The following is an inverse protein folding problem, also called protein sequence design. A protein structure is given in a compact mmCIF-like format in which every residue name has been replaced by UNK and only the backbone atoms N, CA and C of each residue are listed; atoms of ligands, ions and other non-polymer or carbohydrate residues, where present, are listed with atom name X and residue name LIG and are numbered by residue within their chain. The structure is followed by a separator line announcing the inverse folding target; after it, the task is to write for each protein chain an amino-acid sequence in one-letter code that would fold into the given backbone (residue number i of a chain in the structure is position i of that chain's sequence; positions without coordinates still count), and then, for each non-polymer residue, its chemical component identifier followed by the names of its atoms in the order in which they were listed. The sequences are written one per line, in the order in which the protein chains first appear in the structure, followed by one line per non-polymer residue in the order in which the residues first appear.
data_IF_282478703619
#
_entry.id   IF_282478703619
#
_cell.length_a   1.000
_cell.length_b   1.000
_cell.length_c   1.000
_cell.angle_alpha   90.00
_cell.angle_beta   90.00
_cell.angle_gamma   90.00
#
_symmetry.space_group_name_H-M   'P 1'
#
loop_
_entity.id
_entity.type
_entity.pdbx_description
1 polymer ?
#
# COMPACT_ATOMS: atom_id res chain seq x y z
N UNK A 1 -8.02 -54.68 -1.54
CA UNK A 1 -7.77 -54.10 -0.29
C UNK A 1 -6.07 -53.33 -0.46
N UNK A 2 -5.26 -54.14 -1.24
CA UNK A 2 -4.03 -53.11 -1.42
C UNK A 2 -4.13 -52.55 -2.39
N UNK A 3 -4.79 -52.47 -3.66
CA UNK A 3 -4.86 -51.17 -4.41
C UNK A 3 -6.17 -49.92 -3.73
N UNK A 4 -6.89 -49.99 -2.92
CA UNK A 4 -7.57 -49.11 -2.17
C UNK A 4 -6.41 -48.30 -1.16
N UNK A 5 -5.29 -49.32 -0.36
CA UNK A 5 -4.55 -48.23 0.03
C UNK A 5 -3.17 -47.72 -0.57
N UNK A 6 -2.91 -48.69 -1.86
CA UNK A 6 -2.30 -47.69 -2.97
C UNK A 6 -2.99 -46.41 -3.60
N UNK A 7 -4.43 -46.02 -3.87
CA UNK A 7 -5.02 -45.15 -4.35
C UNK A 7 -4.92 -44.02 -3.03
N UNK A 8 -5.21 -44.66 -1.75
CA UNK A 8 -4.78 -43.66 -0.76
C UNK A 8 -4.29 -42.82 -0.89
N UNK A 9 -2.89 -43.80 -0.53
CA UNK A 9 -1.48 -43.17 -0.59
C UNK A 9 -1.04 -41.95 -1.19
N UNK A 10 -1.58 -42.32 -2.28
CA UNK A 10 -1.08 -41.84 -3.56
C UNK A 10 -1.82 -40.20 -3.57
N UNK A 11 -3.26 -40.27 -3.34
CA UNK A 11 -3.80 -38.70 -2.77
C UNK A 11 -3.74 -38.39 -1.92
N UNK A 12 -3.33 -39.27 -0.49
CA UNK A 12 -2.76 -38.51 0.55
C UNK A 12 -1.15 -37.56 0.21
N UNK A 13 -0.31 -38.46 -0.48
CA UNK A 13 0.58 -37.20 -1.46
C UNK A 13 0.31 -36.43 -1.51
N UNK A 14 -0.59 -36.38 -2.84
CA UNK A 14 -0.77 -35.29 -3.67
C UNK A 14 -1.46 -33.83 -2.78
N UNK A 15 -2.44 -34.63 -1.34
CA UNK A 15 -2.49 -33.57 -1.21
C UNK A 15 -1.74 -32.95 -0.15
N UNK A 16 -0.78 -33.64 0.39
CA UNK A 16 0.26 -32.99 1.60
C UNK A 16 1.35 -32.08 0.53
N UNK A 17 1.51 -32.34 -0.77
CA UNK A 17 2.70 -31.48 -1.55
C UNK A 17 1.77 -30.36 -1.80
N UNK A 18 0.64 -30.52 -2.25
CA UNK A 18 -0.80 -29.34 -2.25
C UNK A 18 -0.27 -28.47 -1.36
N UNK A 19 -0.54 -28.32 -0.26
CA UNK A 19 -0.92 -28.13 1.12
C UNK A 19 0.29 -27.32 1.42
N UNK A 20 1.82 -27.82 1.26
CA UNK A 20 2.70 -27.80 1.61
C UNK A 20 3.11 -26.56 0.47
N UNK A 21 2.94 -26.62 -0.88
CA UNK A 21 2.63 -25.52 -1.97
C UNK A 21 1.64 -24.46 -1.51
N UNK A 22 1.10 -24.34 -1.09
CA UNK A 22 0.45 -23.04 -0.61
C UNK A 22 0.83 -22.56 0.39
N UNK A 23 1.31 -23.29 1.48
CA UNK A 23 1.88 -22.50 2.49
C UNK A 23 3.31 -21.97 2.66
N UNK A 24 4.31 -22.12 1.52
CA UNK A 24 5.25 -22.03 0.84
C UNK A 24 5.06 -21.22 -0.05
N UNK A 25 4.14 -21.02 -0.40
CA UNK A 25 3.57 -19.90 -1.58
C UNK A 25 3.35 -18.48 -0.66
N UNK A 26 3.95 -17.56 0.00
CA UNK A 26 3.59 -16.53 0.52
C UNK A 26 3.47 -15.65 -0.63
N UNK A 27 2.45 -15.43 -1.07
CA UNK A 27 1.91 -14.02 -1.98
C UNK A 27 2.73 -13.25 -2.17
N UNK A 28 3.61 -12.84 -3.25
CA UNK A 28 4.02 -11.35 -3.08
C UNK A 28 3.53 -10.11 -2.72
N UNK A 29 3.85 -9.88 -1.31
CA UNK A 29 2.96 -8.71 -0.29
C UNK A 29 3.29 -7.43 -1.29
N UNK A 30 2.60 -7.11 -2.29
CA UNK A 30 2.74 -5.50 -2.40
C UNK A 30 3.14 -4.65 -1.01
N UNK A 31 4.55 -4.72 -1.21
CA UNK A 31 4.64 -3.60 -0.12
C UNK A 31 4.99 -2.36 -0.57
N UNK A 32 4.34 -0.89 -0.41
CA UNK A 32 4.91 0.43 -1.00
C UNK A 32 6.28 0.78 0.26
N UNK A 33 7.34 0.94 -0.43
CA UNK A 33 8.08 1.22 0.94
C UNK A 33 7.93 2.96 1.04
N UNK A 34 8.60 3.39 2.26
CA UNK A 34 9.02 4.87 2.18
C UNK A 34 9.07 6.23 1.10
N UNK A 35 9.83 5.61 0.41
CA UNK A 35 10.57 5.98 -1.02
C UNK A 35 9.45 6.22 -2.00
N UNK A 36 8.78 5.07 -2.64
CA UNK A 36 7.62 4.65 -3.34
C UNK A 36 6.81 5.81 -2.76
N UNK A 37 6.12 5.92 -1.45
CA UNK A 37 5.12 6.46 -0.81
C UNK A 37 5.43 7.82 -1.10
N UNK A 38 6.61 7.98 -1.02
CA UNK A 38 7.52 9.37 -1.35
C UNK A 38 7.07 10.51 -2.42
N UNK A 39 7.62 9.23 -3.58
CA UNK A 39 7.77 9.66 -4.77
C UNK A 39 6.02 10.24 -5.20
N UNK A 40 5.24 9.13 -4.52
CA UNK A 40 3.66 8.94 -5.01
C UNK A 40 3.21 10.17 -4.85
N UNK A 41 3.01 11.14 -3.25
CA UNK A 41 2.90 11.87 -2.38
C UNK A 41 3.48 13.32 -3.14
N UNK A 42 4.91 13.44 -4.22
CA UNK A 42 5.37 14.27 -5.07
C UNK A 42 4.52 14.29 -6.16
N UNK A 43 4.33 13.13 -7.07
CA UNK A 43 3.56 13.16 -8.07
C UNK A 43 2.50 13.32 -7.90
N UNK A 44 1.44 13.53 -6.91
CA UNK A 44 0.29 13.85 -6.44
C UNK A 44 0.01 15.52 -6.49
N UNK A 45 1.29 16.29 -5.87
CA UNK A 45 1.57 17.74 -6.13
C UNK A 45 1.46 18.26 -7.48
N UNK A 46 2.36 17.65 -7.97
CA UNK A 46 2.74 18.23 -9.68
C UNK A 46 1.95 18.06 -10.33
N UNK A 47 0.52 16.69 -10.01
CA UNK A 47 -0.35 16.47 -10.61
C UNK A 47 -0.20 15.01 -12.29
N UNK A 48 1.21 14.72 -11.89
CA UNK A 48 1.77 13.67 -12.40
C UNK A 48 0.89 12.18 -12.16
N UNK A 49 0.63 12.25 -10.70
CA UNK A 49 0.10 10.84 -10.09
C UNK A 49 -1.68 10.39 -11.17
N UNK A 50 -1.66 9.22 -11.42
CA UNK A 50 -2.91 8.71 -11.96
C UNK A 50 -3.88 8.76 -10.93
N UNK A 51 -5.27 8.75 -11.00
CA UNK A 51 -5.96 8.63 -9.80
C UNK A 51 -6.12 7.21 -9.46
N UNK A 52 -6.28 6.12 -10.20
CA UNK A 52 -6.02 4.49 -10.13
C UNK A 52 -4.67 4.39 -9.23
N UNK A 53 -3.59 4.72 -9.39
CA UNK A 53 -2.27 4.64 -8.99
C UNK A 53 -2.81 5.67 -7.05
N UNK A 54 -3.11 6.73 -7.20
CA UNK A 54 -3.96 7.02 -5.53
C UNK A 54 -4.61 6.14 -4.58
N UNK A 55 -5.97 6.38 -5.50
CA UNK A 55 -6.84 5.27 -4.83
C UNK A 55 -6.20 3.87 -4.64
N UNK A 56 -5.45 3.18 -5.11
CA UNK A 56 -4.40 1.67 -4.75
C UNK A 56 -3.89 1.83 -3.81
N UNK A 57 -3.11 3.42 -3.31
CA UNK A 57 -2.30 3.28 -2.67
C UNK A 57 -3.00 3.68 -1.23
N UNK A 58 -3.88 5.31 -1.25
CA UNK A 58 -4.50 4.80 -0.06
C UNK A 58 -5.74 3.56 0.89
N UNK A 59 -6.40 2.78 -0.61
CA UNK A 59 -7.00 1.45 -0.14
C UNK A 59 -6.47 0.27 0.39
N UNK A 60 -5.22 0.55 0.37
CA UNK A 60 -4.12 -0.56 0.82
C UNK A 60 -3.55 -0.86 2.33
N UNK A 61 -3.65 -1.74 2.96
CA UNK A 61 -3.14 -0.98 4.33
C UNK A 61 -1.63 -1.97 4.18
N UNK A 62 -1.05 -1.51 4.93
CA UNK A 62 0.82 -1.40 4.61
C UNK A 62 0.70 -1.88 6.36
N UNK A 63 0.45 -2.98 6.67
CA UNK A 63 1.34 -3.93 7.58
C UNK A 63 2.39 -4.05 8.08
N UNK A 64 3.44 -3.76 7.31
CA UNK A 64 4.80 -3.98 7.47
C UNK A 64 5.22 -3.07 7.96
N UNK A 65 5.02 -1.67 7.68
CA UNK A 65 5.47 -0.18 8.25
C UNK A 65 4.28 0.18 8.67
N UNK A 66 3.66 1.12 10.60
CA UNK A 66 2.98 0.83 10.55
C UNK A 66 2.95 2.89 10.67
N UNK A 67 4.43 2.96 10.87
CA UNK A 67 4.67 4.62 10.62
C UNK A 67 3.77 5.23 9.11
N UNK A 68 4.67 4.23 7.98
CA UNK A 68 3.89 4.80 6.59
C UNK A 68 2.20 4.73 6.77
N UNK A 69 1.63 3.23 7.37
CA UNK A 69 0.34 3.03 7.34
C UNK A 69 -0.15 4.35 8.19
N UNK A 70 0.05 5.02 9.36
CA UNK A 70 -0.44 6.02 9.64
C UNK A 70 -0.37 7.51 8.57
N UNK A 71 0.53 7.69 7.76
CA UNK A 71 0.51 8.86 6.63
C UNK A 71 -0.77 8.62 5.91
N UNK A 72 -0.94 7.04 5.43
CA UNK A 72 -1.61 6.68 4.43
C UNK A 72 -2.92 7.10 5.30
N UNK A 73 -3.26 6.31 6.40
CA UNK A 73 -4.54 6.95 7.20
C UNK A 73 -5.23 8.26 7.03
N UNK A 74 -3.51 9.03 6.99
CA UNK A 74 -4.07 10.34 6.90
C UNK A 74 -4.39 11.25 5.65
N UNK A 75 -3.68 10.23 4.20
CA UNK A 75 -4.30 10.59 3.11
C UNK A 75 -5.24 10.40 2.67
N UNK A 76 -6.08 8.58 3.08
CA UNK A 76 -7.45 8.25 2.74
C UNK A 76 -8.11 9.33 3.84
N UNK A 77 -7.85 9.98 4.84
CA UNK A 77 -8.71 10.56 5.85
C UNK A 77 -9.28 12.27 4.52
N UNK A 78 -7.89 12.89 4.19
CA UNK A 78 -8.06 13.92 3.32
C UNK A 78 -9.03 13.60 1.94
N UNK A 79 -9.14 12.36 1.09
CA UNK A 79 -9.80 11.56 0.26
C UNK A 79 -11.04 12.16 0.92
N UNK A 80 -11.50 11.44 1.63
CA UNK A 80 -13.25 11.32 2.54
C UNK A 80 -13.43 13.13 2.98
N UNK A 81 -12.41 13.95 3.32
CA UNK A 81 -12.70 15.07 3.39
C UNK A 81 -13.21 15.58 1.94
N UNK A 82 -12.35 15.90 1.28
CA UNK A 82 -12.32 15.90 -0.03
C UNK A 82 -13.70 15.23 -0.70
N UNK A 83 -14.46 13.93 -0.77
CA UNK A 83 -15.43 13.37 -1.39
C UNK A 83 -16.92 14.65 -0.09
N UNK A 84 -16.94 14.99 0.86
CA UNK A 84 -17.74 15.69 1.43
C UNK A 84 -17.68 17.08 1.27
N UNK A 85 -16.71 17.42 0.32
CA UNK A 85 -17.00 19.29 -0.25
C UNK A 85 -16.81 19.81 0.98
N UNK A 86 -15.74 19.42 2.01
CA UNK A 86 -15.65 20.62 3.13
C UNK A 86 -14.25 21.47 2.50
N UNK A 87 -13.79 22.37 3.16
CA UNK A 87 -12.53 23.04 2.76
C UNK A 87 -11.23 22.68 1.70
N UNK A 88 -11.30 21.18 1.90
CA UNK A 88 -10.35 20.71 1.23
C UNK A 88 -11.70 20.02 0.04
N UNK A 89 -11.40 20.22 -1.24
CA UNK A 89 -12.06 19.77 -2.84
C UNK A 89 -11.42 19.38 -3.33
N UNK A 90 -11.71 18.35 -4.16
CA UNK A 90 -11.05 18.33 -5.63
C UNK A 90 -10.95 19.88 -6.37
N UNK A 91 -10.28 19.21 -7.10
CA UNK A 91 -9.98 20.34 -8.26
C UNK A 91 -10.29 20.23 -9.60
N UNK A 92 -10.75 20.60 -10.57
CA UNK A 92 -11.11 20.68 -11.70
C UNK A 92 -9.82 20.67 -12.89
N UNK A 93 -8.94 20.80 -12.46
CA UNK A 93 -7.42 20.89 -13.03
C UNK A 93 -6.60 19.69 -13.07
N UNK A 94 -5.44 19.36 -13.57
CA UNK A 94 -4.25 18.26 -13.42
C UNK A 94 -4.24 18.27 -12.18
N UNK A 95 -4.24 18.63 -11.11
CA UNK A 95 -4.31 18.46 -9.53
C UNK A 95 -5.42 17.94 -8.94
N UNK A 96 -5.08 17.25 -8.01
CA UNK A 96 -6.42 16.18 -7.31
C UNK A 96 -7.06 17.07 -6.30
N UNK A 97 -6.41 17.82 -5.68
CA UNK A 97 -7.06 18.21 -4.64
C UNK A 97 -6.78 20.36 -5.16
N UNK A 98 -7.40 20.76 -4.59
CA UNK A 98 -7.89 22.45 -4.53
C UNK A 98 -5.82 22.75 -3.51
N UNK A 99 -6.42 24.13 -3.39
CA UNK A 99 -4.94 24.49 -2.85
C UNK A 99 -4.40 24.43 -1.43
N UNK A 100 -5.98 24.19 -0.81
CA UNK A 100 -5.95 23.73 0.72
C UNK A 100 -5.68 22.55 0.73
N UNK A 101 -6.16 21.22 -0.29
CA UNK A 101 -5.56 20.61 0.11
C UNK A 101 -4.50 19.93 -0.13
N UNK A 102 -3.59 20.41 -1.28
CA UNK A 102 -2.33 20.47 -1.66
C UNK A 102 -1.37 21.10 -1.08
N UNK A 103 -1.38 21.85 0.40
CA UNK A 103 -0.75 22.11 1.22
C UNK A 103 -0.75 21.17 2.60
N UNK A 104 -2.06 20.23 2.68
CA UNK A 104 -2.11 19.00 3.76
C UNK A 104 -1.34 18.00 2.99
N UNK A 105 -1.45 17.80 1.83
CA UNK A 105 0.05 16.65 1.54
C UNK A 105 0.90 17.07 1.66
N UNK A 106 1.73 18.13 1.30
CA UNK A 106 2.69 19.15 1.37
C UNK A 106 3.17 18.18 2.73
N UNK A 107 2.87 18.72 4.05
CA UNK A 107 3.15 18.33 5.41
C UNK A 107 3.25 16.97 5.25
N UNK A 108 2.15 16.23 5.16
CA UNK A 108 2.47 14.99 5.04
C UNK A 108 3.77 14.08 4.42
N UNK A 109 4.15 15.07 3.25
CA UNK A 109 5.80 14.89 2.69
C UNK A 109 6.50 15.15 3.67
N UNK A 110 6.56 16.32 4.13
CA UNK A 110 7.35 16.61 4.91
C UNK A 110 7.82 15.38 6.76
N UNK A 111 6.63 14.95 6.64
CA UNK A 111 6.52 14.08 7.48
C UNK A 111 6.93 12.88 7.34
N UNK A 112 6.79 12.65 6.18
CA UNK A 112 7.70 11.17 5.55
C UNK A 112 8.83 11.62 5.39
N UNK A 113 9.49 12.91 5.05
CA UNK A 113 10.80 12.49 4.78
C UNK A 113 11.56 12.11 6.27
N UNK A 114 11.27 12.71 7.35
CA UNK A 114 11.59 12.77 8.47
C UNK A 114 11.35 11.42 9.03
N UNK A 115 10.65 10.79 8.44
CA UNK A 115 10.36 9.36 8.76
C UNK A 115 11.37 8.81 8.39
N UNK A 116 11.79 8.88 6.81
CA UNK A 116 12.95 8.22 6.40
C UNK A 116 14.22 8.68 6.89
N UNK A 117 13.88 9.97 7.35
CA UNK A 117 15.61 10.15 7.63
C UNK A 117 15.54 9.89 8.95
N UNK A 118 14.88 9.45 10.29
CA UNK A 118 15.00 9.19 11.15
C UNK A 118 15.55 7.38 11.54
N UNK A 119 15.27 6.18 10.46
CA UNK A 119 14.65 5.22 9.93
C UNK A 119 16.76 4.65 9.89
N UNK A 120 17.11 3.70 10.75
CA UNK A 120 18.29 3.17 9.92
C UNK A 120 17.71 2.00 8.89
N UNK A 121 18.01 2.36 7.72
CA UNK A 121 18.33 1.36 6.52
C UNK A 121 19.04 -0.33 6.83
N UNK A 122 17.80 -1.27 7.57
CA UNK A 122 18.11 -2.15 7.53
C UNK A 122 17.77 -3.25 5.86
N UNK A 123 18.84 -2.95 5.16
CA UNK A 123 19.41 -4.00 4.40
C UNK A 123 19.72 -5.40 4.51
N UNK A 124 18.25 -6.06 4.33
CA UNK A 124 18.07 -7.43 4.71
C UNK A 124 19.02 -7.99 3.48
N UNK A 125 20.55 -8.39 3.97
CA UNK A 125 21.48 -9.31 2.82
C UNK A 125 20.88 -10.87 2.51
#
# INVERSE_FOLDING_TARGET
MNEFILIFAITTVVLCILSAALYFGRPPVYQVSREEALQLLEELVTGELTELKWLVFIGHAISADPDLNEIRLQCQQLELAAEQGNKMAFSAGAKRYNSAGIEQIKLLIVKLEKLIAITPVYREF
#
